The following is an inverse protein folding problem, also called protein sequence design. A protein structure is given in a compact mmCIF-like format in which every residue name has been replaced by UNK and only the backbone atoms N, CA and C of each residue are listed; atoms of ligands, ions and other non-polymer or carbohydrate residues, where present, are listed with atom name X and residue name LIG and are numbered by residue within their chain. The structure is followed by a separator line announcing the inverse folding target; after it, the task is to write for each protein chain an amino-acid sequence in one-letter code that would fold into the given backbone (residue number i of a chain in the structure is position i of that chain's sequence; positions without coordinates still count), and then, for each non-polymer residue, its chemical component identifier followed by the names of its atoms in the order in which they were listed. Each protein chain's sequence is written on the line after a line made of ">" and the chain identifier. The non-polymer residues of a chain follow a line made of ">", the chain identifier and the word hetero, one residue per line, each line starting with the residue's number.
data_IF_240220072804
#
_entry.id   IF_240220072804
#
_cell.length_a   1.000
_cell.length_b   1.000
_cell.length_c   1.000
_cell.angle_alpha   90.00
_cell.angle_beta   90.00
_cell.angle_gamma   90.00
#
_symmetry.space_group_name_H-M   'P 1'
#
loop_
_entity.id
_entity.type
_entity.pdbx_description
1 polymer ?
#
# COMPACT_ATOMS: atom_id res chain seq x y z
N UNK A 1 -14.23 31.17 18.77
CA UNK A 1 -14.44 31.10 17.14
C UNK A 1 -13.90 31.36 15.86
N UNK A 2 -12.90 32.41 16.23
CA UNK A 2 -12.14 32.97 15.44
C UNK A 2 -10.90 31.54 15.04
N UNK A 3 -10.44 31.22 15.90
CA UNK A 3 -9.08 30.28 15.49
C UNK A 3 -9.72 28.75 14.95
N UNK A 4 -11.11 28.63 14.83
CA UNK A 4 -11.44 27.10 15.00
C UNK A 4 -11.89 27.00 13.26
N UNK A 5 -12.13 28.45 12.70
CA UNK A 5 -12.42 29.00 11.45
C UNK A 5 -11.07 28.83 10.74
N UNK A 6 -10.09 29.68 11.16
CA UNK A 6 -8.66 29.92 10.84
C UNK A 6 -8.12 28.09 10.66
N UNK A 7 -8.32 27.33 11.20
CA UNK A 7 -7.95 25.91 11.10
C UNK A 7 -8.56 24.68 10.43
N UNK A 8 -9.91 25.55 9.98
CA UNK A 8 -11.01 24.75 8.56
C UNK A 8 -10.12 24.19 7.59
N UNK A 9 -9.74 22.94 7.19
CA UNK A 9 -9.69 22.38 5.98
C UNK A 9 -10.63 23.24 4.86
N UNK A 10 -9.42 23.87 3.57
CA UNK A 10 -10.44 24.25 2.71
C UNK A 10 -10.17 23.07 1.50
N UNK A 11 -10.32 22.17 1.84
CA UNK A 11 -9.79 21.08 0.54
C UNK A 11 -11.10 20.85 0.19
N UNK A 12 -11.72 20.47 0.63
CA UNK A 12 -13.30 19.79 0.08
C UNK A 12 -14.13 21.16 -0.39
N UNK A 13 -13.86 22.38 -0.38
CA UNK A 13 -14.54 23.21 -0.64
C UNK A 13 -13.73 23.56 -2.26
N UNK A 14 -12.69 23.71 -1.83
CA UNK A 14 -11.51 23.72 -3.62
C UNK A 14 -11.72 22.69 -4.48
N UNK A 15 -11.92 21.53 -4.21
CA UNK A 15 -12.45 19.64 -4.83
C UNK A 15 -13.88 20.23 -5.59
N UNK A 16 -14.74 20.58 -4.44
CA UNK A 16 -16.30 20.89 -5.08
C UNK A 16 -16.00 22.04 -6.15
N UNK A 17 -15.74 23.30 -5.74
CA UNK A 17 -15.80 23.98 -6.62
C UNK A 17 -14.68 23.89 -7.98
N UNK A 18 -13.85 22.64 -8.20
CA UNK A 18 -13.31 22.05 -9.13
C UNK A 18 -13.91 21.10 -9.88
N UNK A 19 -15.14 20.47 -9.11
CA UNK A 19 -16.13 19.40 -9.82
C UNK A 19 -17.00 19.89 -10.16
N UNK A 20 -17.99 21.50 -10.16
CA UNK A 20 -18.35 22.45 -10.63
C UNK A 20 -17.97 22.54 -11.86
N UNK A 21 -16.63 23.43 -11.88
CA UNK A 21 -16.15 23.94 -12.95
C UNK A 21 -16.16 23.05 -14.24
N UNK A 22 -15.56 21.82 -13.59
CA UNK A 22 -16.01 20.35 -15.16
C UNK A 22 -17.43 20.16 -14.84
N UNK A 23 -18.21 19.96 -14.19
CA UNK A 23 -19.63 19.13 -14.88
C UNK A 23 -20.36 20.22 -16.02
N UNK A 24 -19.76 22.06 -16.15
CA UNK A 24 -19.89 22.52 -16.84
C UNK A 24 -19.12 22.11 -18.41
N UNK A 25 -18.32 21.75 -18.12
CA UNK A 25 -17.81 21.01 -19.35
C UNK A 25 -17.68 19.88 -20.40
N UNK A 26 -18.48 18.66 -19.10
CA UNK A 26 -18.46 17.59 -19.81
C UNK A 26 -18.24 16.16 -18.55
N UNK A 27 -17.66 15.38 -19.06
CA UNK A 27 -16.92 14.27 -18.10
C UNK A 27 -15.70 14.15 -17.32
N UNK A 28 -16.12 13.99 -16.01
CA UNK A 28 -14.79 14.20 -14.83
C UNK A 28 -13.43 13.44 -15.63
N UNK A 29 -12.26 14.68 -16.04
CA UNK A 29 -10.93 13.49 -16.18
C UNK A 29 -10.41 13.06 -15.18
N UNK A 30 -9.94 12.25 -15.16
CA UNK A 30 -8.53 11.36 -14.13
C UNK A 30 -7.67 12.11 -14.16
N UNK A 31 -7.15 12.74 -13.71
CA UNK A 31 -5.79 12.97 -14.08
C UNK A 31 -4.40 11.91 -13.08
N UNK A 32 -3.94 11.26 -13.62
CA UNK A 32 -2.78 10.63 -13.01
C UNK A 32 -1.52 10.99 -13.42
N UNK A 33 -0.51 10.90 -12.62
CA UNK A 33 0.63 10.89 -13.61
C UNK A 33 1.27 9.37 -13.07
N UNK A 34 2.20 8.72 -14.32
CA UNK A 34 2.54 7.57 -14.53
C UNK A 34 3.69 7.40 -13.76
N UNK A 35 4.48 6.53 -12.93
CA UNK A 35 5.24 6.54 -12.01
C UNK A 35 5.90 7.75 -10.96
N UNK A 36 4.68 8.22 -10.51
CA UNK A 36 4.91 9.44 -10.10
C UNK A 36 6.33 9.27 -8.46
N UNK A 37 5.43 8.09 -7.91
CA UNK A 37 6.25 7.42 -6.49
C UNK A 37 7.69 6.31 -7.76
N UNK A 38 8.50 6.59 -6.32
CA UNK A 38 9.45 6.19 -6.62
C UNK A 38 9.29 4.48 -6.72
N UNK A 39 8.48 3.91 -6.12
CA UNK A 39 7.70 2.67 -6.21
C UNK A 39 6.59 2.49 -7.34
N UNK A 40 6.50 3.62 -8.26
CA UNK A 40 5.86 3.20 -9.72
C UNK A 40 4.45 3.59 -9.62
N UNK A 41 4.03 3.84 -8.25
CA UNK A 41 2.69 4.16 -7.97
C UNK A 41 2.14 5.49 -8.81
N UNK A 42 1.41 5.36 -9.03
CA UNK A 42 0.88 6.71 -9.82
C UNK A 42 0.19 7.44 -8.94
N UNK A 43 0.48 9.17 -8.98
CA UNK A 43 -0.23 10.19 -8.08
C UNK A 43 -1.13 11.21 -8.90
N UNK A 44 -2.30 11.67 -8.16
CA UNK A 44 -2.93 12.79 -8.62
C UNK A 44 -1.87 13.69 -9.30
N UNK A 45 -3.06 14.67 -10.35
CA UNK A 45 -2.27 15.62 -10.91
C UNK A 45 -3.05 16.59 -11.22
N UNK A 46 -3.14 17.47 -12.18
CA UNK A 46 -4.10 19.10 -12.45
C UNK A 46 -4.68 19.44 -10.95
N UNK A 47 -4.52 19.26 -10.19
CA UNK A 47 -4.94 20.06 -9.04
C UNK A 47 -6.28 18.94 -8.07
N UNK A 48 -6.32 17.66 -8.87
CA UNK A 48 -7.45 17.10 -8.82
C UNK A 48 -7.05 15.50 -8.26
N UNK A 49 -6.50 15.12 -6.96
CA UNK A 49 -6.34 14.23 -7.01
C UNK A 49 -7.48 13.03 -6.54
N UNK A 50 -8.26 12.45 -7.01
CA UNK A 50 -9.17 11.40 -6.37
C UNK A 50 -9.05 10.79 -5.89
N UNK A 51 -7.68 9.93 -5.80
CA UNK A 51 -6.69 8.73 -5.27
C UNK A 51 -7.15 9.58 -3.27
N UNK A 52 -7.41 10.59 -2.75
CA UNK A 52 -7.69 11.33 -1.71
C UNK A 52 -8.83 11.82 -1.10
N UNK A 53 -10.10 11.15 -2.37
CA UNK A 53 -11.16 11.57 -1.75
C UNK A 53 -11.24 10.89 -0.44
N UNK A 54 -12.21 11.71 1.04
CA UNK A 54 -12.27 10.72 2.01
C UNK A 54 -13.45 9.52 1.53
N UNK A 55 -13.53 8.74 2.19
CA UNK A 55 -14.37 7.24 2.12
C UNK A 55 -15.86 7.74 2.03
N UNK A 56 -16.42 8.93 3.01
CA UNK A 56 -17.79 9.83 2.77
C UNK A 56 -17.98 10.82 2.31
N UNK A 57 -17.27 11.17 1.71
CA UNK A 57 -17.17 12.39 0.71
C UNK A 57 -18.49 12.31 -0.12
N UNK A 58 -19.24 13.54 -0.32
CA UNK A 58 -20.21 14.03 -1.12
C UNK A 58 -20.03 13.66 -2.35
N UNK A 59 -18.62 13.86 -2.61
CA UNK A 59 -17.84 14.11 -4.03
C UNK A 59 -17.44 12.43 -4.57
N UNK A 60 -17.76 11.56 -3.84
CA UNK A 60 -17.50 10.29 -4.39
C UNK A 60 -19.37 9.91 -5.53
N UNK A 61 -19.90 10.38 -4.35
CA UNK A 61 -21.62 10.39 -4.98
C UNK A 61 -21.42 11.05 -6.03
N UNK A 62 -20.56 11.94 -5.90
CA UNK A 62 -21.30 12.96 -7.89
C UNK A 62 -20.22 12.68 -8.69
N UNK A 63 -19.63 11.39 -8.67
CA UNK A 63 -19.09 10.70 -9.49
C UNK A 63 -19.72 9.69 -10.06
N UNK A 64 -20.64 9.75 -11.32
CA UNK A 64 -21.78 8.63 -11.93
C UNK A 64 -20.95 8.58 -13.51
N UNK A 65 -21.57 7.00 -13.60
CA UNK A 65 -21.24 6.50 -14.91
C UNK A 65 -22.30 6.91 -15.87
N UNK A 66 -22.25 6.80 -17.21
CA UNK A 66 -23.05 7.32 -18.38
C UNK A 66 -24.64 6.31 -18.16
N UNK A 67 -25.53 7.10 -18.82
CA UNK A 67 -26.75 6.16 -18.32
C UNK A 67 -26.76 5.26 -19.06
N UNK A 68 -27.51 4.05 -18.22
CA UNK A 68 -27.33 2.73 -18.79
C UNK A 68 -25.83 2.07 -18.27
N UNK A 69 -25.23 2.29 -17.43
CA UNK A 69 -23.82 1.65 -17.02
C UNK A 69 -24.32 1.86 -15.66
N UNK A 70 -23.21 1.03 -14.82
CA UNK A 70 -22.73 1.21 -13.72
C UNK A 70 -21.63 0.94 -13.33
N UNK A 71 -21.44 1.36 -12.18
CA UNK A 71 -19.87 1.32 -11.58
C UNK A 71 -19.40 -0.01 -10.64
N UNK A 72 -18.12 -0.42 -10.97
CA UNK A 72 -17.91 -1.50 -10.37
C UNK A 72 -16.68 -1.03 -9.43
N UNK A 73 -16.34 -0.93 -8.36
CA UNK A 73 -15.22 -0.68 -7.35
C UNK A 73 -14.77 -2.13 -6.76
N UNK A 74 -13.62 -2.13 -7.01
CA UNK A 74 -12.52 -3.45 -6.19
C UNK A 74 -11.64 -3.29 -5.99
N UNK A 75 -11.19 -3.32 -4.42
CA UNK A 75 -10.41 -2.67 -3.85
C UNK A 75 -9.22 -4.13 -3.35
N UNK A 76 -8.29 -4.03 -3.56
CA UNK A 76 -7.50 -5.38 -2.90
C UNK A 76 -7.04 -5.21 -1.57
N UNK A 77 -7.47 -6.76 -1.18
CA UNK A 77 -7.51 -6.55 0.66
C UNK A 77 -5.98 -7.00 0.87
N UNK A 78 -5.24 -5.58 1.71
CA UNK A 78 -4.07 -5.93 2.47
C UNK A 78 -2.88 -6.41 1.47
N UNK A 79 -3.01 -5.81 0.72
CA UNK A 79 -2.00 -6.40 -0.58
C UNK A 79 -0.59 -6.33 0.04
N UNK A 80 -0.16 -5.43 0.31
CA UNK A 80 1.11 -4.70 0.90
C UNK A 80 1.47 -5.44 2.14
N UNK A 81 0.49 -6.10 3.02
CA UNK A 81 0.80 -7.65 4.19
C UNK A 81 0.88 -8.75 3.68
N UNK A 82 0.26 -9.12 2.53
CA UNK A 82 0.28 -10.07 2.02
C UNK A 82 1.05 -10.58 1.19
N UNK A 83 2.22 -9.37 0.90
CA UNK A 83 3.02 -8.85 -0.20
C UNK A 83 4.24 -9.59 0.69
N UNK A 84 4.22 -9.16 1.67
CA UNK A 84 5.62 -8.91 3.19
C UNK A 84 5.34 -10.38 3.40
N UNK A 85 4.09 -10.82 4.00
CA UNK A 85 4.15 -11.86 4.38
C UNK A 85 4.77 -13.27 3.23
N UNK A 86 4.21 -13.43 2.24
CA UNK A 86 4.99 -14.17 0.96
C UNK A 86 6.23 -13.35 0.79
N UNK A 87 7.18 -12.81 0.34
CA UNK A 87 8.05 -12.42 0.62
C UNK A 87 9.34 -12.34 1.48
N UNK A 88 8.80 -12.53 2.40
CA UNK A 88 9.48 -13.20 3.69
C UNK A 88 9.60 -14.62 3.81
N UNK A 89 8.59 -15.55 3.74
CA UNK A 89 8.41 -17.00 3.45
C UNK A 89 8.29 -17.19 5.17
N UNK A 90 7.31 -16.21 5.28
CA UNK A 90 6.34 -16.04 6.69
C UNK A 90 5.49 -17.19 6.17
N UNK A 91 5.37 -18.29 5.66
CA UNK A 91 3.86 -19.42 5.52
C UNK A 91 3.02 -19.69 6.42
N UNK A 92 3.21 -19.47 7.79
CA UNK A 92 2.26 -19.63 8.88
C UNK A 92 1.81 -17.67 8.47
N UNK A 93 1.88 -16.67 8.27
CA UNK A 93 1.01 -15.90 7.66
C UNK A 93 0.46 -15.91 6.71
N UNK A 94 0.96 -16.47 5.76
CA UNK A 94 0.76 -16.76 4.24
C UNK A 94 -0.91 -17.35 4.38
N UNK A 95 -0.40 -18.58 4.79
CA UNK A 95 -1.75 -19.69 4.72
C UNK A 95 -2.98 -18.94 5.74
N UNK A 96 -2.37 -18.12 6.75
CA UNK A 96 -3.67 -17.34 7.26
C UNK A 96 -4.44 -16.30 6.39
N UNK A 97 -3.49 -15.46 5.75
CA UNK A 97 -4.48 -15.11 4.79
C UNK A 97 -5.17 -15.83 3.63
N UNK A 98 -4.26 -17.37 3.61
CA UNK A 98 -4.91 -17.68 2.15
C UNK A 98 -6.54 -18.68 2.63
N UNK A 99 -6.73 -18.88 3.85
CA UNK A 99 -7.61 -18.80 4.63
C UNK A 99 -8.67 -18.15 4.63
N UNK A 100 -8.58 -16.73 4.42
CA UNK A 100 -9.41 -16.01 4.83
C UNK A 100 -9.34 -15.62 6.34
N UNK A 101 -8.44 -16.26 7.30
CA UNK A 101 -8.51 -15.70 8.61
C UNK A 101 -8.16 -13.96 8.69
N UNK A 102 -8.88 -13.49 9.74
CA UNK A 102 -8.34 -12.47 9.92
C UNK A 102 -7.45 -12.38 11.10
N UNK A 103 -6.17 -12.05 10.14
CA UNK A 103 -4.75 -11.14 10.68
C UNK A 103 -4.67 -10.47 12.11
N UNK A 104 -5.05 -9.69 11.75
CA UNK A 104 -5.32 -8.45 12.96
C UNK A 104 -5.62 -8.87 13.92
N UNK A 105 -6.93 -9.93 14.52
CA UNK A 105 -7.54 -10.71 15.99
C UNK A 105 -6.31 -11.72 15.84
N UNK A 106 -5.40 -12.18 14.95
CA UNK A 106 -4.28 -13.29 15.32
C UNK A 106 -3.75 -12.63 15.95
N UNK A 107 -3.15 -11.51 14.99
CA UNK A 107 -2.02 -10.51 16.18
C UNK A 107 -2.25 -10.17 17.10
N UNK A 108 -3.44 -9.53 17.19
CA UNK A 108 -4.09 -8.78 18.54
C UNK A 108 -4.06 -10.30 20.16
N UNK A 109 -4.76 -11.61 19.81
CA UNK A 109 -4.48 -12.70 20.10
C UNK A 109 -3.05 -12.47 20.81
N UNK A 110 -1.88 -13.00 20.19
CA UNK A 110 -0.58 -12.96 20.32
C UNK A 110 -0.03 -11.87 21.58
N UNK A 111 -0.63 -10.51 21.01
CA UNK A 111 -0.51 -9.21 22.10
C UNK A 111 -0.69 -9.51 23.30
N UNK A 112 -1.94 -9.68 23.70
CA UNK A 112 -2.81 -9.91 24.46
C UNK A 112 -3.12 -11.45 25.30
N UNK A 113 -2.61 -12.08 24.56
CA UNK A 113 -2.81 -13.65 25.41
C UNK A 113 -3.82 -13.89 25.61
N UNK A 114 -4.89 -13.66 24.77
CA UNK A 114 -6.11 -14.21 24.61
C UNK A 114 -6.44 -14.88 23.31
N UNK A 115 -7.83 -15.72 23.49
CA UNK A 115 -8.22 -16.09 22.00
C UNK A 115 -9.07 -15.46 21.19
N UNK A 116 -8.64 -15.84 19.89
CA UNK A 116 -9.12 -14.87 18.57
C UNK A 116 -10.42 -14.62 18.75
N UNK A 117 -11.17 -15.78 19.14
CA UNK A 117 -12.79 -15.18 19.56
C UNK A 117 -13.12 -14.28 20.71
N UNK A 118 -11.75 -13.98 21.57
CA UNK A 118 -12.08 -12.89 22.27
C UNK A 118 -12.10 -11.72 22.21
N UNK A 119 -11.36 -11.33 21.27
CA UNK A 119 -10.31 -10.47 20.89
C UNK A 119 -11.61 -9.25 20.33
N UNK A 120 -11.64 -7.83 21.35
CA UNK A 120 -12.19 -7.12 20.98
C UNK A 120 -12.53 -6.06 19.60
N UNK A 121 -13.09 -4.85 19.14
CA UNK A 121 -12.66 -4.16 18.49
C UNK A 121 -11.41 -3.27 18.75
N UNK A 122 -11.31 -2.64 19.61
CA UNK A 122 -10.24 -1.68 20.11
C UNK A 122 -8.54 -2.55 20.14
N UNK A 123 -8.83 -3.89 21.02
CA UNK A 123 -7.71 -4.31 20.32
C UNK A 123 -7.41 -5.27 18.92
N UNK A 124 -8.16 -5.95 18.23
CA UNK A 124 -7.94 -5.76 16.67
C UNK A 124 -7.53 -4.58 16.13
N UNK A 125 -7.81 -2.91 16.46
CA UNK A 125 -7.44 -2.24 15.87
C UNK A 125 -5.81 -1.95 15.67
N UNK A 126 -5.33 -2.52 17.55
CA UNK A 126 -4.61 -2.68 17.48
C UNK A 126 -3.17 -3.85 17.24
N UNK A 127 -4.27 -4.58 16.70
CA UNK A 127 -2.78 -5.99 15.93
C UNK A 127 -3.42 -5.23 14.64
N UNK A 128 -4.15 -4.78 13.99
CA UNK A 128 -4.36 -4.08 12.47
C UNK A 128 -2.99 -2.79 12.24
N UNK A 129 -2.82 -1.88 13.61
CA UNK A 129 -1.69 -1.45 13.53
C UNK A 129 -0.50 -1.92 13.27
N UNK A 130 -0.13 -2.93 14.34
CA UNK A 130 1.05 -3.85 14.24
C UNK A 130 1.13 -4.73 13.25
N UNK A 131 0.99 -5.24 12.79
CA UNK A 131 1.07 -5.28 11.10
C UNK A 131 1.03 -4.76 10.18
N UNK A 132 0.49 -3.51 10.09
CA UNK A 132 0.24 -2.52 8.94
C UNK A 132 2.14 -1.96 9.16
N UNK A 133 1.68 -1.85 10.54
CA UNK A 133 2.99 -0.60 11.03
C UNK A 133 4.40 -1.39 11.37
N UNK A 134 4.16 -2.17 12.13
CA UNK A 134 5.83 -3.06 12.45
C UNK A 134 6.03 -3.89 11.64
N UNK A 135 5.43 -4.02 9.80
CA UNK A 135 6.26 -5.18 9.12
C UNK A 135 7.60 -4.19 8.22
N UNK A 136 7.75 -3.14 8.30
CA UNK A 136 8.63 -2.04 7.57
C UNK A 136 9.72 -1.53 8.82
N UNK A 137 9.89 -2.15 10.10
CA UNK A 137 10.98 -1.54 11.05
C UNK A 137 10.41 -0.77 11.63
N UNK A 138 9.14 -0.06 12.22
CA UNK A 138 9.21 1.39 12.49
C UNK A 138 9.25 0.62 14.39
N UNK A 139 9.96 1.66 15.21
CA UNK A 139 10.25 2.01 16.15
C UNK A 139 9.38 2.08 17.48
N UNK A 140 8.99 1.99 18.47
CA UNK A 140 7.91 1.93 19.56
C UNK A 140 7.55 3.01 20.07
N UNK A 141 8.86 4.32 19.71
CA UNK A 141 8.37 6.16 19.77
C UNK A 141 7.10 6.18 18.30
N UNK A 142 7.85 6.17 16.92
CA UNK A 142 6.43 6.11 16.45
C UNK A 142 5.81 5.32 16.35
N UNK A 143 5.80 4.12 17.01
CA UNK A 143 4.13 3.60 17.50
C UNK A 143 3.23 3.97 18.13
N UNK A 144 3.98 4.30 19.43
CA UNK A 144 2.83 4.73 19.78
C UNK A 144 2.41 6.37 19.73
N UNK A 145 3.13 6.84 19.10
CA UNK A 145 2.59 8.10 18.10
C UNK A 145 1.65 8.15 17.19
N UNK A 146 1.80 6.66 16.57
CA UNK A 146 0.77 6.46 15.63
C UNK A 146 -0.74 6.06 16.43
N UNK A 147 -0.66 5.26 17.13
CA UNK A 147 -1.61 4.73 18.46
C UNK A 147 -2.93 6.37 18.31
N UNK A 148 -1.56 7.08 19.44
CA UNK A 148 -2.15 8.12 19.55
C UNK A 148 -3.06 9.14 18.78
N UNK A 149 -2.80 9.35 17.53
CA UNK A 149 -3.30 9.63 16.88
C UNK A 149 -4.73 8.83 16.44
N UNK A 150 -5.14 7.52 16.51
CA UNK A 150 -6.26 7.43 16.76
C UNK A 150 -7.17 7.40 17.84
N UNK A 151 -6.65 8.15 19.25
CA UNK A 151 -7.30 8.26 20.20
C UNK A 151 -6.74 7.04 21.08
N UNK A 152 -5.66 6.37 20.86
CA UNK A 152 -5.69 5.18 21.83
C UNK A 152 -3.72 5.13 22.30
N UNK A 153 -4.00 5.46 23.90
CA UNK A 153 -2.83 6.10 24.48
C UNK A 153 -2.32 4.52 24.99
N UNK A 154 -0.83 4.53 24.84
CA UNK A 154 -0.34 3.54 25.40
C UNK A 154 0.99 3.76 26.15
N UNK A 155 2.13 3.46 27.25
CA UNK A 155 2.90 3.44 27.76
C UNK A 155 4.06 3.36 26.56
N UNK A 156 5.17 3.75 26.72
CA UNK A 156 6.40 3.38 25.67
C UNK A 156 6.94 1.93 25.88
N UNK A 157 6.80 1.55 27.30
CA UNK A 157 7.17 0.34 27.02
C UNK A 157 6.00 -0.84 26.88
N UNK A 158 4.83 -0.66 26.89
CA UNK A 158 4.07 -1.49 26.15
C UNK A 158 4.41 -1.10 24.65
N UNK A 159 4.65 0.14 24.26
CA UNK A 159 4.82 0.49 22.82
C UNK A 159 6.37 -1.05 22.39
N UNK A 160 7.23 -1.29 23.09
CA UNK A 160 8.02 -1.77 22.88
C UNK A 160 7.68 -3.40 23.11
N UNK A 161 7.02 -3.79 23.68
CA UNK A 161 6.41 -5.28 24.28
C UNK A 161 5.88 -5.64 23.22
N UNK A 162 4.86 -4.52 22.73
CA UNK A 162 3.97 -5.11 21.18
C UNK A 162 4.70 -5.51 20.11
N UNK A 163 5.81 -4.68 19.80
CA UNK A 163 6.50 -4.36 18.57
C UNK A 163 7.86 -6.06 18.58
N UNK A 164 8.14 -6.29 19.99
CA UNK A 164 9.07 -7.07 19.90
C UNK A 164 7.66 -8.27 20.41
N UNK A 165 6.48 -8.21 20.10
CA UNK A 165 5.65 -9.73 20.38
C UNK A 165 5.61 -9.72 18.63
N UNK A 166 5.16 -8.74 17.93
CA UNK A 166 4.99 -8.61 16.44
C UNK A 166 6.67 -9.77 16.03
N UNK A 167 8.00 -8.87 15.81
CA UNK A 167 9.02 -9.19 15.84
C UNK A 167 9.38 -10.83 16.08
N UNK A 168 9.07 -11.45 17.00
CA UNK A 168 8.84 -12.89 17.70
C UNK A 168 7.87 -13.71 17.05
N UNK A 169 6.65 -13.19 16.68
CA UNK A 169 6.01 -14.10 16.00
C UNK A 169 5.76 -14.46 14.84
N UNK A 170 6.42 -12.92 13.71
CA UNK A 170 7.07 -13.59 12.54
C UNK A 170 8.25 -13.34 12.27
N UNK A 171 8.92 -14.41 12.84
CA UNK A 171 10.49 -13.84 12.86
C UNK A 171 11.28 -13.74 10.95
N UNK A 172 10.95 -14.29 9.96
CA UNK A 172 10.84 -14.65 8.73
C UNK A 172 10.78 -12.67 8.04
N UNK A 173 10.26 -12.07 8.87
CA UNK A 173 9.60 -10.69 8.38
C UNK A 173 11.32 -9.99 8.73
N UNK A 174 11.57 -10.18 9.80
CA UNK A 174 12.90 -9.53 10.28
C UNK A 174 14.02 -10.38 9.69
N UNK A 175 13.99 -11.24 9.27
CA UNK A 175 15.40 -11.58 8.62
C UNK A 175 15.28 -11.07 6.75
N UNK A 176 14.02 -10.90 6.63
CA UNK A 176 14.24 -10.19 5.26
C UNK A 176 14.76 -8.64 5.07
N UNK A 177 14.62 -8.23 6.23
CA UNK A 177 14.93 -6.69 6.70
C UNK A 177 16.67 -6.67 6.71
N UNK A 178 16.95 -7.73 7.50
CA UNK A 178 18.85 -7.91 7.08
C UNK A 178 19.14 -8.30 5.89
N UNK A 179 18.15 -9.34 5.30
CA UNK A 179 18.66 -9.55 3.81
C UNK A 179 18.38 -8.72 2.86
N UNK A 180 17.40 -7.43 3.12
CA UNK A 180 17.07 -6.32 2.20
C UNK A 180 18.63 -5.06 2.28
N UNK A 181 19.16 -5.16 3.86
CA UNK A 181 20.18 -4.30 4.30
C UNK A 181 21.59 -4.61 3.70
N UNK A 182 21.89 -6.17 3.01
CA UNK A 182 22.53 -7.03 2.56
C UNK A 182 22.84 -6.66 1.14
N UNK A 183 21.56 -6.61 0.76
CA UNK A 183 21.05 -6.33 -0.57
C UNK A 183 21.62 -4.59 -0.91
N UNK A 184 21.46 -4.12 -0.42
CA UNK A 184 21.85 -2.62 -0.42
C UNK A 184 23.08 -1.93 -0.54
N UNK A 185 23.99 -3.20 0.27
CA UNK A 185 25.73 -3.09 0.21
C UNK A 185 26.07 -3.90 -1.10
N UNK A 186 25.12 -5.07 -1.23
CA UNK A 186 25.31 -4.82 -3.02
C UNK A 186 25.36 -4.28 -3.94
N UNK A 187 24.36 -3.62 -3.60
CA UNK A 187 24.06 -2.85 -4.79
C UNK A 187 25.15 -1.64 -4.71
N UNK A 188 25.72 -1.18 -3.42
CA UNK A 188 27.00 -0.22 -3.21
C UNK A 188 28.10 -0.66 -3.74
N UNK A 189 28.55 -1.94 -3.66
CA UNK A 189 29.87 -2.67 -3.69
C UNK A 189 29.54 -2.91 -5.52
N UNK A 190 28.66 -2.88 -6.41
CA UNK A 190 28.60 -3.59 -7.59
C UNK A 190 28.41 -4.82 -8.36
N UNK A 191 27.66 -5.98 -6.67
CA UNK A 191 28.02 -6.92 -6.64
C UNK A 191 26.53 -7.48 -7.09
N UNK A 192 26.17 -8.67 -7.51
CA UNK A 192 24.89 -9.54 -7.58
C UNK A 192 24.96 -10.66 -6.68
N UNK A 193 22.97 -10.51 -6.33
CA UNK A 193 22.53 -11.07 -5.53
C UNK A 193 21.02 -11.50 -5.83
N UNK A 194 20.37 -11.93 -4.62
CA UNK A 194 18.96 -11.87 -5.00
C UNK A 194 18.43 -11.74 -3.63
N UNK A 195 16.94 -11.45 -3.95
CA UNK A 195 15.93 -10.59 -2.71
C UNK A 195 15.30 -11.42 -2.42
N UNK A 196 14.34 -12.19 -1.71
CA UNK A 196 12.66 -12.42 -1.14
C UNK A 196 12.76 -13.70 -1.61
N UNK A 197 11.59 -14.44 -1.68
CA UNK A 197 11.14 -15.81 -1.82
C UNK A 197 11.69 -16.12 -3.34
N UNK A 198 12.16 -17.38 -3.52
CA UNK A 198 12.57 -17.76 -4.26
C UNK A 198 13.65 -17.21 -5.48
N UNK A 199 14.45 -15.95 -4.93
CA UNK A 199 14.73 -15.01 -5.25
C UNK A 199 14.29 -14.11 -6.35
N UNK A 200 12.61 -13.92 -6.69
CA UNK A 200 12.27 -13.11 -6.75
C UNK A 200 12.49 -11.50 -7.55
N UNK A 201 13.48 -11.38 -6.69
CA UNK A 201 14.37 -10.09 -7.04
C UNK A 201 15.36 -9.91 -7.08
N UNK A 202 16.10 -9.59 -7.78
CA UNK A 202 17.95 -9.64 -8.28
C UNK A 202 18.82 -8.39 -7.91
N UNK A 203 19.39 -8.58 -7.71
CA UNK A 203 20.45 -7.35 -7.27
C UNK A 203 21.41 -7.60 -8.30
N UNK A 204 21.22 -6.87 -9.92
CA UNK A 204 22.33 -6.98 -10.50
C UNK A 204 23.02 -5.24 -10.77
N UNK A 205 24.52 -5.19 -9.27
CA UNK A 205 24.83 -4.60 -9.55
C UNK A 205 24.61 -3.12 -8.90
N UNK A 206 25.37 -2.00 -10.00
CA UNK A 206 24.37 -0.44 -9.06
C UNK A 206 23.02 0.25 -9.86
N UNK A 207 22.41 -0.81 -10.84
CA UNK A 207 21.13 -0.73 -11.03
C UNK A 207 19.97 -0.37 -10.18
N UNK A 208 20.28 -1.32 -9.53
CA UNK A 208 19.04 -1.27 -7.93
C UNK A 208 18.46 -2.97 -8.05
N UNK A 209 17.61 -2.31 -7.47
CA UNK A 209 16.65 -4.28 -7.52
C UNK A 209 15.80 -4.25 -8.61
N UNK A 210 16.12 -5.33 -9.33
CA UNK A 210 15.04 -5.31 -10.56
C UNK A 210 13.75 -6.63 -10.01
N UNK A 211 12.77 -5.78 -10.46
CA UNK A 211 11.50 -6.25 -10.29
C UNK A 211 11.30 -7.12 -11.08
N UNK A 212 10.12 -8.09 -11.02
CA UNK A 212 9.17 -8.95 -11.93
C UNK A 212 8.99 -8.05 -13.68
N UNK A 213 8.71 -6.97 -13.14
CA UNK A 213 8.01 -6.37 -14.57
C UNK A 213 9.54 -5.60 -15.10
N UNK A 214 10.31 -6.28 -15.25
CA UNK A 214 11.85 -5.44 -15.73
C UNK A 214 11.91 -4.53 -15.65
N UNK A 215 11.41 -3.75 -14.49
CA UNK A 215 11.85 -2.47 -14.12
C UNK A 215 12.46 -2.40 -12.44
N UNK A 216 13.37 -1.04 -12.56
CA UNK A 216 14.32 -1.42 -11.35
C UNK A 216 13.68 -0.10 -10.25
N UNK A 217 13.84 -0.74 -9.02
CA UNK A 217 14.04 0.12 -7.81
C UNK A 217 15.11 0.77 -7.93
N UNK A 218 15.38 1.99 -7.99
CA UNK A 218 16.82 2.80 -8.51
C UNK A 218 16.92 3.49 -6.73
N UNK A 219 18.26 3.76 -6.34
CA UNK A 219 18.84 4.49 -5.05
C UNK A 219 20.24 5.09 -5.65
N UNK A 220 19.47 6.12 -6.11
CA UNK A 220 20.64 7.11 -6.86
C UNK A 220 21.36 7.92 -5.81
N UNK A 221 22.78 7.82 -6.34
CA UNK A 221 24.03 8.15 -5.29
C UNK A 221 23.59 7.26 -4.15
N UNK A 222 23.23 5.80 -4.00
CA UNK A 222 23.40 5.45 -2.79
C UNK A 222 24.74 5.27 -2.30
N UNK A 223 25.05 5.50 -1.02
CA UNK A 223 26.68 5.82 -0.07
C UNK A 223 26.15 6.09 1.34
N UNK A 224 27.65 5.60 2.08
CA UNK A 224 27.74 5.47 3.33
C UNK A 224 27.96 7.11 3.82
N UNK A 225 27.18 7.65 4.98
CA UNK A 225 27.74 8.90 5.36
C UNK A 225 27.56 8.55 7.25
N UNK A 226 28.18 9.55 8.07
CA UNK A 226 28.22 9.67 9.45
C UNK A 226 27.21 10.48 9.86
N UNK A 227 26.07 9.94 10.63
CA UNK A 227 25.64 10.85 11.25
C UNK A 227 25.72 11.97 12.52
N UNK A 228 24.95 12.32 13.07
CA UNK A 228 25.53 13.56 14.20
C UNK A 228 25.97 12.67 15.03
N UNK A 229 25.28 11.95 15.55
CA UNK A 229 25.60 10.71 16.87
C UNK A 229 27.10 9.73 16.22
N UNK A 230 27.88 9.82 14.97
CA UNK A 230 28.77 9.51 14.50
C UNK A 230 28.81 7.49 14.10
N UNK A 231 27.32 7.51 13.71
CA UNK A 231 26.76 6.48 13.41
C UNK A 231 26.47 6.28 11.83
N UNK A 232 27.18 5.13 11.01
CA UNK A 232 27.45 5.04 9.78
C UNK A 232 25.68 5.03 9.34
N UNK A 233 24.92 5.74 8.39
CA UNK A 233 23.47 5.35 7.77
C UNK A 233 24.27 5.39 6.19
N UNK A 234 23.08 4.54 5.49
CA UNK A 234 22.92 4.68 3.98
C UNK A 234 22.11 5.76 3.60
N UNK A 235 22.43 6.34 2.82
CA UNK A 235 21.61 7.43 2.15
C UNK A 235 21.38 7.57 0.44
N UNK A 236 20.72 7.81 -0.14
CA UNK A 236 20.28 8.12 -1.70
C UNK A 236 19.60 8.99 -1.76
N UNK A 237 19.81 9.66 -2.75
CA UNK A 237 19.12 10.77 -3.14
C UNK A 237 17.73 10.82 -3.90
N UNK A 238 17.05 11.80 -3.50
CA UNK A 238 15.63 11.70 -3.86
C UNK A 238 15.26 12.95 -4.39
N UNK A 239 14.77 12.86 -5.35
CA UNK A 239 13.85 14.50 -5.86
C UNK A 239 12.77 14.49 -5.00
N UNK A 240 13.04 16.21 -4.68
CA UNK A 240 12.16 16.89 -3.87
C UNK A 240 11.85 18.14 -4.47
N UNK A 241 10.91 18.39 -5.48
CA UNK A 241 10.66 19.73 -6.47
C UNK A 241 12.22 19.79 -7.11
N UNK A 242 12.15 20.53 -7.37
CA UNK A 242 13.76 20.32 -8.42
C UNK A 242 15.35 20.14 -7.48
N UNK A 243 14.79 20.19 -6.18
CA UNK A 243 16.05 19.87 -5.30
C UNK A 243 16.18 18.21 -5.26
N UNK A 244 17.70 17.74 -5.40
CA UNK A 244 18.13 16.38 -4.82
C UNK A 244 18.46 16.11 -2.93
N UNK A 245 18.03 15.51 -2.61
CA UNK A 245 17.66 15.61 -1.13
C UNK A 245 17.96 14.54 -0.78
N UNK A 246 19.21 14.34 0.06
CA UNK A 246 19.89 13.06 0.94
C UNK A 246 18.56 12.42 1.92
N UNK A 247 18.53 11.02 1.42
CA UNK A 247 17.16 10.43 2.08
C UNK A 247 17.85 9.27 2.99
N UNK A 248 17.64 8.74 4.09
CA UNK A 248 18.04 7.99 4.81
C UNK A 248 17.33 6.43 4.22
N UNK A 249 18.07 5.14 4.13
CA UNK A 249 17.58 4.44 3.62
C UNK A 249 17.90 2.91 4.44
N UNK A 250 17.22 1.88 4.82
CA UNK A 250 17.82 0.91 5.22
C UNK A 250 16.66 -0.34 5.33
N UNK A 251 17.07 -1.55 5.77
CA UNK A 251 16.75 -3.03 5.18
C UNK A 251 14.98 -2.40 5.05
N UNK A 252 14.27 -2.48 6.44
CA UNK A 252 12.57 -2.50 6.19
C UNK A 252 12.05 -1.04 5.80
N UNK A 253 12.86 -0.23 5.31
CA UNK A 253 12.36 1.23 4.37
C UNK A 253 12.62 0.19 2.45
N UNK A 254 13.99 -0.48 2.66
CA UNK A 254 13.87 -1.20 1.52
C UNK A 254 13.03 -2.09 1.01
N UNK A 255 12.52 -3.09 1.93
CA UNK A 255 10.86 -3.65 2.07
C UNK A 255 9.65 -3.09 2.14
N UNK A 256 9.54 -2.12 2.47
CA UNK A 256 8.61 -1.45 2.20
C UNK A 256 8.58 -0.86 0.88
N UNK A 257 9.48 -0.10 0.58
CA UNK A 257 9.40 0.44 -1.50
C UNK A 257 9.25 -1.35 -2.16
N UNK A 258 9.76 -2.32 -2.03
CA UNK A 258 9.72 -3.49 -2.59
C UNK A 258 8.21 -3.99 -2.56
N UNK A 259 7.39 -4.31 -1.50
CA UNK A 259 6.19 -4.22 -1.42
C UNK A 259 4.94 -3.52 -2.17
N UNK A 260 5.55 -2.23 -2.08
CA UNK A 260 4.77 -1.14 -2.74
C UNK A 260 4.93 -1.34 -4.16
N UNK A 261 5.89 -1.94 -4.13
CA UNK A 261 6.40 -1.62 -5.89
C UNK A 261 5.22 -3.01 -6.66
N UNK A 262 5.80 -4.34 -5.92
CA UNK A 262 4.96 -5.22 -5.95
C UNK A 262 2.85 -5.35 -6.17
N UNK A 263 3.08 -5.03 -5.04
CA UNK A 263 1.86 -4.39 -4.86
C UNK A 263 1.10 -3.76 -6.57
N UNK A 264 1.95 -2.43 -7.12
CA UNK A 264 2.16 -1.92 -8.16
C UNK A 264 1.77 -2.74 -9.46
N UNK A 265 2.40 -3.76 -9.40
CA UNK A 265 2.84 -4.07 -10.49
C UNK A 265 1.40 -5.59 -10.89
N UNK A 266 1.04 -5.97 -9.14
CA UNK A 266 0.39 -7.01 -9.40
C UNK A 266 -1.18 -6.36 -9.66
N UNK A 267 -1.61 -4.81 -9.70
CA UNK A 267 -2.65 -4.32 -9.90
C UNK A 267 -2.80 -4.18 -11.10
N UNK A 268 -1.54 -3.92 -11.24
CA UNK A 268 -1.02 -3.36 -13.24
C UNK A 268 -1.49 -4.87 -14.09
N UNK A 269 -1.43 -5.79 -14.02
CA UNK A 269 -1.91 -6.76 -14.37
C UNK A 269 -3.03 -7.28 -14.60
N UNK A 270 -3.21 -7.11 -13.06
CA UNK A 270 -5.19 -7.28 -12.83
C UNK A 270 -6.03 -6.26 -13.46
N UNK A 271 -5.63 -5.04 -13.73
CA UNK A 271 -6.55 -3.49 -14.36
C UNK A 271 -6.20 -4.33 -15.82
N UNK A 272 -5.28 -4.71 -16.25
CA UNK A 272 -5.32 -4.55 -17.37
C UNK A 272 -5.98 -6.42 -17.82
N UNK A 273 -6.06 -7.29 -17.07
CA UNK A 273 -7.22 -8.38 -17.67
C UNK A 273 -8.89 -7.68 -17.35
N UNK A 274 -9.16 -6.74 -16.38
CA UNK A 274 -10.01 -6.23 -16.50
C UNK A 274 -10.23 -5.17 -17.79
N UNK A 275 -9.39 -4.48 -17.99
CA UNK A 275 -9.88 -3.91 -19.32
C UNK A 275 -9.55 -4.53 -20.17
N UNK A 276 -9.35 -5.99 -20.91
CA UNK A 276 -10.02 -6.92 -21.85
C UNK A 276 -11.65 -6.70 -21.98
N UNK A 277 -12.20 -6.76 -21.19
CA UNK A 277 -13.78 -6.76 -20.97
C UNK A 277 -14.14 -5.59 -20.82
N UNK A 278 -14.13 -4.87 -19.67
CA UNK A 278 -15.04 -3.45 -18.92
C UNK A 278 -13.44 -2.61 -19.66
N UNK A 279 -14.48 -1.49 -19.32
CA UNK A 279 -14.03 0.03 -19.49
C UNK A 279 -13.15 0.48 -17.70
N UNK A 280 -11.75 0.36 -17.46
CA UNK A 280 -11.53 1.00 -16.36
C UNK A 280 -11.22 2.25 -16.69
N UNK A 281 -12.04 3.16 -15.79
CA UNK A 281 -12.31 4.21 -15.72
C UNK A 281 -11.01 5.32 -14.29
N UNK A 282 -11.11 4.33 -13.91
CA UNK A 282 -10.26 4.87 -12.29
C UNK A 282 -9.12 3.80 -12.08
N UNK A 283 -8.49 4.53 -11.17
CA UNK A 283 -7.32 3.31 -10.60
C UNK A 283 -6.96 4.06 -9.07
N UNK A 284 -7.71 4.07 -7.77
CA UNK A 284 -6.93 4.39 -6.57
C UNK A 284 -6.15 3.96 -5.77
N UNK A 285 -4.92 3.98 -5.58
CA UNK A 285 -4.24 3.18 -5.07
C UNK A 285 -3.94 1.75 -5.24
N UNK A 286 -4.22 0.79 -4.65
CA UNK A 286 -5.01 -0.86 -4.74
C UNK A 286 -6.21 -1.11 -5.28
N UNK A 287 -7.07 -0.30 -6.01
CA UNK A 287 -8.32 -0.49 -6.29
C UNK A 287 -8.51 -0.10 -7.23
N UNK A 288 -9.10 -0.85 -8.03
CA UNK A 288 -9.73 -0.45 -9.80
C UNK A 288 -11.13 0.22 -10.29
N UNK A 289 -11.37 1.29 -10.37
CA UNK A 289 -12.67 1.21 -10.79
C UNK A 289 -13.14 1.38 -12.33
N UNK A 290 -14.34 0.28 -12.44
CA UNK A 290 -14.59 0.20 -14.22
C UNK A 290 -15.94 0.33 -14.35
N UNK A 291 -16.31 0.95 -15.76
CA UNK A 291 -18.13 0.88 -15.68
C UNK A 291 -18.29 -0.12 -16.41
N UNK A 292 -19.72 -0.96 -16.26
CA UNK A 292 -20.28 -1.93 -16.90
C UNK A 292 -21.63 -1.64 -17.46
N UNK A 293 -22.10 -2.61 -18.90
CA UNK A 293 -23.55 -2.28 -18.53
C UNK A 293 -24.38 -2.72 -17.70
N UNK A 294 -25.79 -1.64 -17.31
CA UNK A 294 -26.25 -2.49 -16.13
C UNK A 294 -26.93 -4.16 -15.79
N UNK A 295 -27.37 -4.14 -17.55
CA UNK A 295 -27.74 -5.36 -17.43
C UNK A 295 -26.71 -6.07 -17.18
N UNK A 296 -25.27 -6.02 -17.01
CA UNK A 296 -24.02 -7.40 -17.42
C UNK A 296 -23.90 -6.98 -15.64
N UNK A 297 -23.88 -6.30 -14.34
CA UNK A 297 -23.40 -5.70 -13.75
C UNK A 297 -22.81 -6.82 -12.62
N UNK A 298 -23.85 -7.99 -12.35
CA UNK A 298 -23.36 -8.88 -11.37
C UNK A 298 -22.71 -10.11 -12.20
N UNK A 299 -22.55 -10.57 -13.51
CA UNK A 299 -21.10 -11.17 -14.21
C UNK A 299 -20.70 -10.54 -14.39
N UNK A 300 -20.61 -9.34 -14.89
CA UNK A 300 -19.12 -8.41 -14.50
C UNK A 300 -18.49 -7.91 -13.11
N UNK A 301 -19.19 -7.69 -12.51
CA UNK A 301 -18.85 -7.94 -10.84
C UNK A 301 -17.96 -9.09 -9.94
N UNK A 302 -18.57 -10.60 -10.80
CA UNK A 302 -17.87 -11.82 -10.49
C UNK A 302 -16.31 -11.96 -11.64
N UNK A 303 -16.40 -11.40 -12.77
CA UNK A 303 -15.31 -11.42 -13.67
C UNK A 303 -14.35 -10.37 -12.93
N UNK A 304 -14.98 -9.49 -12.55
CA UNK A 304 -13.91 -7.84 -11.74
C UNK A 304 -13.46 -8.83 -10.79
N UNK A 305 -13.54 -9.60 -9.76
CA UNK A 305 -13.33 -10.56 -8.47
C UNK A 305 -12.30 -11.32 -9.12
N UNK A 306 -13.00 -12.04 -10.05
CA UNK A 306 -11.60 -12.93 -10.47
C UNK A 306 -10.47 -13.01 -10.90
N UNK A 307 -10.43 -11.46 -11.79
CA UNK A 307 -9.12 -10.60 -12.30
C UNK A 307 -7.87 -10.06 -10.98
N UNK A 308 -9.14 -9.84 -9.92
CA UNK A 308 -8.57 -9.07 -8.41
C UNK A 308 -8.12 -10.12 -7.85
N UNK A 309 -8.73 -11.16 -7.81
CA UNK A 309 -7.93 -12.82 -7.61
C UNK A 309 -7.02 -13.14 -8.26
N UNK A 310 -6.83 -12.86 -9.67
CA UNK A 310 -5.08 -13.73 -10.03
C UNK A 310 -4.38 -13.86 -9.56
N UNK A 311 -3.62 -14.19 -9.31
CA UNK A 311 -2.15 -14.78 -9.02
C UNK A 311 -1.03 -14.09 -9.96
N UNK A 312 0.08 -13.73 -10.07
CA UNK A 312 0.57 -13.40 -11.14
C UNK A 312 1.60 -14.37 -10.90
N UNK A 313 1.95 -14.65 -12.20
CA UNK A 313 3.56 -16.24 -12.67
C UNK A 313 4.27 -15.53 -11.96
N UNK A 314 4.91 -14.89 -11.73
CA UNK A 314 5.98 -14.45 -10.56
C UNK A 314 5.80 -14.68 -9.14
N UNK A 315 3.90 -14.93 -8.97
CA UNK A 315 4.04 -15.09 -7.64
C UNK A 315 2.86 -15.97 -7.08
N UNK A 316 2.63 -17.01 -7.64
CA UNK A 316 1.53 -18.00 -7.70
C UNK A 316 1.00 -18.41 -6.31
N UNK A 317 2.26 -18.19 -5.43
CA UNK A 317 2.32 -18.36 -4.08
C UNK A 317 1.30 -17.63 -3.27
N UNK A 318 0.94 -16.37 -4.20
CA UNK A 318 0.70 -14.69 -3.06
C UNK A 318 0.05 -14.90 -2.77
N UNK A 319 -0.95 -14.85 -1.60
CA UNK A 319 -2.47 -14.62 -1.09
C UNK A 319 -2.99 -13.68 -1.64
N UNK A 320 -3.77 -13.79 -2.92
CA UNK A 320 -4.15 -12.70 -3.21
C UNK A 320 -5.79 -12.78 -2.78
N UNK A 321 -6.75 -11.35 -2.67
CA UNK A 321 -7.89 -11.37 -2.22
C UNK A 321 -8.62 -9.80 -2.47
N UNK A 322 -10.15 -9.72 -3.08
CA UNK A 322 -10.22 -8.28 -2.81
C UNK A 322 -11.53 -8.43 -2.41
N UNK A 323 -11.95 -6.77 -1.99
CA UNK A 323 -13.68 -6.54 -1.67
C UNK A 323 -14.17 -5.95 -2.65
N UNK A 324 -15.43 -6.18 -3.10
CA UNK A 324 -16.19 -5.23 -4.56
C UNK A 324 -17.77 -5.42 -4.27
N UNK A 325 -17.82 -4.06 -4.97
CA UNK A 325 -19.24 -3.71 -4.80
C UNK A 325 -19.22 -2.62 -6.41
N UNK A 326 -20.67 -2.85 -6.81
CA UNK A 326 -21.15 -1.91 -7.55
C UNK A 326 -22.21 -0.85 -7.25
N UNK A 327 -22.66 0.20 -7.67
CA UNK A 327 -23.39 1.16 -7.87
C UNK A 327 -23.62 2.23 -8.59
N UNK A 328 -25.18 3.10 -8.64
CA UNK A 328 -24.63 3.98 -9.81
C UNK A 328 -23.74 5.10 -9.55
N UNK A 329 -23.21 5.46 -8.50
CA UNK A 329 -22.13 5.86 -8.12
C UNK A 329 -20.81 5.28 -7.51
N UNK A 330 -19.68 6.47 -7.57
CA UNK A 330 -18.37 5.93 -7.15
C UNK A 330 -18.79 5.45 -5.51
N UNK A 331 -19.57 6.75 -5.24
CA UNK A 331 -19.71 6.52 -3.77
C UNK A 331 -20.94 5.42 -3.38
N UNK A 332 -21.37 4.61 -4.19
CA UNK A 332 -22.23 3.54 -3.83
C UNK A 332 -21.40 2.44 -3.97
N UNK A 333 -20.56 2.28 -4.51
CA UNK A 333 -19.59 0.47 -4.91
C UNK A 333 -19.18 0.15 -3.13
#
# INVERSE_FOLDING_TARGET
>A
MAARLGTKSTIEETRTERFLGISERGSLPVPLRYYAAHTGRWGGDDKLNLQNLQRNSPLKKAIIPPDGYMMIDSDSSQIEARTLAWLAEQDDLVEAFDRGEDVYKIMASAIYGKNVSEITKDERFVGKTTILGCGYGMGAAKFQAQLKNFNVEIELDEAKRIIDTYRTTYPKITELWKSAASALKAVLQNQQTTLGRGGVLKIEGSDGILLPNALYLRYPNLRIVENGEGKSELVYDTKKGKALIPTRIYGGKVIENVCQALARIVIGEQMLMVAKKYRVVMTVHDAIACIVPTAQVETALEYVEMCMRTRPDWGMELPLNCEAGYGESYGDC
#
